data_IF_457656784620
#
_entry.id   IF_457656784620
#
_cell.length_a   1.000
_cell.length_b   1.000
_cell.length_c   1.000
_cell.angle_alpha   90.00
_cell.angle_beta   90.00
_cell.angle_gamma   90.00
#
_symmetry.space_group_name_H-M   'P 1'
#
loop_
_entity.id
_entity.type
_entity.pdbx_description
1 polymer ?
#
# COMPACT_ATOMS: atom_id res chain seq x y z
N UNK A 1 5.59 -9.20 12.27
CA UNK A 1 7.33 -9.42 12.23
C UNK A 1 7.85 -8.31 12.37
N UNK A 2 7.96 -6.30 11.59
CA UNK A 2 8.35 -5.44 11.90
C UNK A 2 7.86 -4.82 13.24
N UNK A 3 6.28 -4.65 13.62
CA UNK A 3 5.71 -3.85 13.99
C UNK A 3 5.94 -5.30 15.48
N UNK A 4 5.49 -6.17 15.58
CA UNK A 4 5.90 -6.73 16.33
C UNK A 4 7.18 -6.83 17.50
N UNK A 5 8.52 -6.89 16.36
CA UNK A 5 9.50 -6.75 16.88
C UNK A 5 9.42 -5.49 17.40
N UNK A 6 9.23 -4.20 16.77
CA UNK A 6 9.48 -2.97 17.42
C UNK A 6 8.06 -2.62 18.74
N UNK A 7 7.24 -3.44 18.74
CA UNK A 7 6.52 -3.57 19.88
C UNK A 7 7.26 -4.08 21.13
N UNK A 8 7.95 -5.08 21.24
CA UNK A 8 8.46 -5.59 22.09
C UNK A 8 9.54 -4.62 23.02
N UNK A 9 9.61 -3.20 22.08
CA UNK A 9 10.89 -2.36 22.58
C UNK A 9 10.19 -0.72 22.82
N UNK A 10 9.19 -0.79 21.74
CA UNK A 10 8.19 0.86 21.64
C UNK A 10 7.20 1.00 22.06
N UNK A 11 6.38 1.67 22.48
CA UNK A 11 5.12 1.97 22.71
C UNK A 11 4.48 2.23 20.77
N UNK A 12 3.40 1.58 21.16
CA UNK A 12 2.69 0.98 19.80
C UNK A 12 2.74 2.34 18.90
N UNK A 13 2.62 3.26 18.86
CA UNK A 13 2.62 4.17 17.60
C UNK A 13 4.52 4.51 17.64
N UNK A 14 5.09 4.23 17.80
CA UNK A 14 6.64 3.68 17.58
C UNK A 14 7.18 3.03 17.06
N UNK A 15 6.14 1.78 17.47
CA UNK A 15 6.32 0.53 16.03
C UNK A 15 5.76 0.61 15.21
N UNK A 16 4.47 1.17 15.27
CA UNK A 16 4.05 2.01 13.84
C UNK A 16 4.46 2.35 12.70
N UNK A 17 5.38 3.74 13.78
CA UNK A 17 6.04 4.40 12.32
C UNK A 17 7.22 3.86 12.27
N UNK A 18 8.10 2.85 13.19
CA UNK A 18 9.28 1.94 12.70
C UNK A 18 8.63 1.08 11.55
N UNK A 19 7.50 0.38 11.83
CA UNK A 19 6.98 -0.34 10.58
C UNK A 19 6.68 0.46 9.23
N UNK A 20 6.17 1.12 9.25
CA UNK A 20 5.64 2.30 8.36
C UNK A 20 6.78 1.98 7.49
N UNK A 21 7.64 3.21 8.25
CA UNK A 21 9.47 3.32 7.60
C UNK A 21 9.77 2.09 6.69
N UNK A 22 10.03 0.88 7.88
CA UNK A 22 10.73 -0.53 7.61
C UNK A 22 9.80 -1.02 5.98
N UNK A 23 8.55 -1.22 5.31
CA UNK A 23 8.14 -1.07 4.83
C UNK A 23 7.83 -0.45 3.50
N UNK A 24 8.23 1.36 3.66
CA UNK A 24 8.67 2.35 2.82
C UNK A 24 9.82 1.89 2.40
N UNK A 25 11.06 1.84 3.03
CA UNK A 25 11.72 1.37 2.39
C UNK A 25 12.19 0.31 1.44
N UNK A 26 11.61 -0.97 2.22
CA UNK A 26 11.57 -2.08 1.80
C UNK A 26 10.67 -2.10 0.30
N UNK A 27 9.93 -1.00 0.31
CA UNK A 27 9.18 -1.05 -1.38
C UNK A 27 9.62 -0.06 -2.12
N UNK A 28 10.85 0.57 -1.89
CA UNK A 28 11.29 2.23 -2.41
C UNK A 28 9.91 3.29 -2.48
N UNK A 29 9.56 3.11 -1.68
CA UNK A 29 8.03 3.84 -1.47
C UNK A 29 7.50 4.09 -2.70
N UNK A 30 7.15 3.03 -3.29
CA UNK A 30 6.46 3.14 -5.21
C UNK A 30 5.30 3.60 -4.68
N UNK A 31 4.53 2.63 -3.86
CA UNK A 31 2.92 2.87 -3.71
C UNK A 31 2.75 4.67 -2.95
N UNK A 32 3.63 4.76 -2.14
CA UNK A 32 3.07 6.13 -1.54
C UNK A 32 3.97 7.45 -2.25
N UNK A 33 4.78 6.77 -3.46
CA UNK A 33 4.82 8.09 -4.02
C UNK A 33 3.79 8.03 -5.41
N UNK A 34 3.27 7.12 -5.93
CA UNK A 34 2.33 7.42 -6.98
C UNK A 34 0.75 7.67 -6.49
N UNK A 35 0.78 7.13 -5.26
CA UNK A 35 -0.27 8.35 -4.11
C UNK A 35 0.39 9.68 -4.38
N UNK A 36 1.08 10.44 -4.11
CA UNK A 36 1.50 11.76 -3.73
C UNK A 36 1.63 12.41 -5.34
N UNK A 37 2.06 11.82 -6.16
CA UNK A 37 2.31 11.96 -7.90
C UNK A 37 0.47 12.29 -8.07
N UNK A 38 -0.02 11.48 -8.15
CA UNK A 38 -1.57 11.27 -8.12
C UNK A 38 -2.55 12.52 -7.68
N UNK A 39 -2.15 12.79 -6.34
CA UNK A 39 -2.72 14.13 -5.46
C UNK A 39 -2.25 15.57 -6.44
N UNK A 40 -1.07 15.45 -5.85
CA UNK A 40 -0.59 16.44 -6.83
C UNK A 40 -0.95 16.95 -7.82
N UNK A 41 -0.69 15.60 -9.21
CA UNK A 41 -1.31 16.34 -10.16
C UNK A 41 -2.91 16.33 -10.66
N UNK A 42 -3.58 16.19 -9.87
CA UNK A 42 -5.12 16.53 -9.74
C UNK A 42 -5.63 17.58 -8.72
N UNK A 43 -4.30 18.08 -7.91
CA UNK A 43 -4.77 18.89 -7.02
C UNK A 43 -4.51 20.20 -7.81
N UNK A 44 -3.04 20.28 -8.44
CA UNK A 44 -2.47 20.86 -9.31
C UNK A 44 -2.62 21.73 -10.84
N UNK A 45 -3.33 20.57 -11.54
CA UNK A 45 -3.74 20.70 -12.42
C UNK A 45 -5.03 20.79 -13.07
N UNK A 46 -5.36 21.59 -14.11
CA UNK A 46 -6.99 21.67 -14.16
C UNK A 46 -7.12 21.19 -15.76
N UNK A 47 -6.14 20.37 -16.32
CA UNK A 47 -6.38 19.62 -17.81
C UNK A 47 -5.74 18.09 -17.96
N UNK A 48 -6.11 17.40 -18.42
CA UNK A 48 -5.10 16.45 -18.39
C UNK A 48 -4.05 16.32 -18.96
N UNK A 49 -3.24 17.18 -19.60
CA UNK A 49 -1.89 17.60 -19.83
C UNK A 49 -1.20 18.29 -18.87
N UNK A 50 -1.84 19.23 -18.26
CA UNK A 50 -1.21 19.79 -17.08
C UNK A 50 -1.11 18.57 -15.84
N UNK A 51 -1.94 17.66 -15.64
CA UNK A 51 -1.87 17.09 -14.64
C UNK A 51 -1.20 16.06 -14.88
N UNK A 52 -0.73 15.24 -15.80
CA UNK A 52 0.20 14.39 -16.43
C UNK A 52 1.98 15.11 -16.40
N UNK A 53 1.76 16.60 -16.82
CA UNK A 53 2.86 17.06 -16.62
C UNK A 53 3.24 17.27 -15.16
N UNK A 54 2.56 17.74 -14.53
CA UNK A 54 2.95 17.59 -12.69
C UNK A 54 3.28 16.10 -11.91
N UNK A 55 2.56 15.03 -12.20
CA UNK A 55 2.74 13.79 -11.90
C UNK A 55 4.57 13.47 -12.68
N UNK A 56 4.64 14.08 -13.56
CA UNK A 56 6.35 13.61 -13.60
C UNK A 56 7.25 14.83 -13.22
N UNK A 57 7.06 15.64 -12.51
CA UNK A 57 7.79 16.16 -11.91
C UNK A 57 7.85 15.68 -10.77
N UNK A 58 9.52 15.97 -10.62
CA UNK A 58 10.09 15.11 -9.23
C UNK A 58 10.16 15.98 -7.69
N UNK A 59 9.41 17.25 -8.08
CA UNK A 59 9.20 18.21 -7.01
C UNK A 59 7.90 17.54 -6.36
N UNK A 60 7.59 17.47 -5.09
CA UNK A 60 6.36 17.54 -4.01
C UNK A 60 5.66 18.92 -4.44
N UNK A 61 4.45 19.19 -4.96
CA UNK A 61 3.65 20.07 -4.42
C UNK A 61 2.93 20.07 -2.94
N UNK A 62 2.43 21.24 -2.70
CA UNK A 62 1.69 21.37 -1.19
C UNK A 62 0.34 20.02 -1.23
N UNK A 63 0.25 19.42 -2.28
CA UNK A 63 -1.43 18.41 -2.35
C UNK A 63 -0.77 17.13 -2.42
N UNK A 64 0.48 16.97 -2.50
CA UNK A 64 1.47 15.85 -2.36
C UNK A 64 1.91 15.45 -0.66
N UNK A 65 2.71 17.09 -0.27
CA UNK A 65 2.89 17.21 0.75
C UNK A 65 1.91 16.83 1.99
N UNK A 66 0.93 17.72 2.15
CA UNK A 66 -0.63 17.27 3.07
C UNK A 66 -0.63 16.32 2.62
N UNK A 67 -1.33 15.85 1.84
CA UNK A 67 -2.58 14.66 1.61
C UNK A 67 -1.75 13.27 1.83
N UNK A 68 -0.46 13.45 1.16
CA UNK A 68 1.03 12.02 1.62
C UNK A 68 1.16 12.19 3.16
N UNK A 69 1.47 13.08 3.86
CA UNK A 69 1.77 13.07 5.27
C UNK A 69 0.41 13.00 6.27
N UNK A 70 -0.69 13.29 5.25
CA UNK A 70 -1.95 12.47 5.98
C UNK A 70 -2.17 11.32 5.86
N UNK A 71 -1.79 10.36 4.70
CA UNK A 71 -2.05 9.20 4.55
C UNK A 71 -0.90 8.41 5.88
N UNK A 72 0.43 8.99 5.94
CA UNK A 72 1.10 8.26 6.31
C UNK A 72 1.19 8.03 7.99
N UNK A 73 0.27 9.22 8.58
CA UNK A 73 0.36 9.68 9.79
C UNK A 73 -1.21 8.56 9.94
N UNK A 74 -2.42 8.54 9.13
CA UNK A 74 -3.50 7.94 9.37
C UNK A 74 -3.09 6.16 9.55
N UNK A 75 -1.98 5.77 8.71
CA UNK A 75 -1.27 4.95 8.40
C UNK A 75 -1.06 4.07 9.46
N UNK A 76 -0.29 5.02 10.01
CA UNK A 76 0.49 4.89 11.42
C UNK A 76 -0.24 4.90 12.78
N UNK A 77 -1.08 5.53 12.73
CA UNK A 77 -2.29 5.79 13.86
C UNK A 77 -3.09 4.47 13.90
N UNK A 78 -3.60 3.94 12.68
CA UNK A 78 -4.78 3.02 12.80
C UNK A 78 -3.47 1.33 13.29
N UNK A 79 -2.64 1.25 12.86
CA UNK A 79 -1.29 0.32 12.86
C UNK A 79 -1.61 0.12 14.10
N UNK A 80 -0.83 1.47 14.94
CA UNK A 80 -1.10 1.59 16.06
C UNK A 80 -2.11 1.34 17.00
N UNK A 81 -3.36 1.64 16.64
CA UNK A 81 -4.51 1.22 17.26
C UNK A 81 -5.19 -0.27 17.24
N UNK A 82 -4.78 -1.15 15.85
CA UNK A 82 -4.90 -2.43 15.79
C UNK A 82 -3.96 -3.14 16.78
N UNK A 83 -2.78 -2.81 16.98
CA UNK A 83 -1.90 -3.20 17.95
C UNK A 83 -2.05 -3.68 19.45
N UNK A 84 -2.19 -2.30 19.54
CA UNK A 84 -3.62 -2.11 21.07
C UNK A 84 -4.53 -2.52 21.51
N UNK A 85 -5.52 -3.14 20.23
CA UNK A 85 -6.70 -4.05 20.50
C UNK A 85 -6.38 -5.11 21.00
N UNK A 86 -4.73 -5.58 19.99
CA UNK A 86 -4.48 -6.93 20.24
C UNK A 86 -3.65 -7.54 21.24
N UNK A 87 -3.46 -6.59 22.59
CA UNK A 87 -3.03 -6.68 23.34
C UNK A 87 -1.11 -6.54 23.46
N UNK A 88 -0.38 -7.00 24.79
CA UNK A 88 0.84 -6.54 24.81
C UNK A 88 1.53 -6.68 23.89
N UNK A 89 1.34 -8.59 23.27
CA UNK A 89 2.12 -8.85 22.00
C UNK A 89 2.07 -8.02 20.47
N UNK A 90 0.85 -6.95 20.44
CA UNK A 90 0.59 -5.97 19.42
C UNK A 90 -0.33 -7.04 18.35
N UNK A 91 0.23 -8.38 18.44
CA UNK A 91 -0.29 -9.03 17.62
C UNK A 91 -0.81 -10.65 17.91
N UNK A 92 -1.70 -10.87 17.30
CA UNK A 92 -1.84 -12.93 17.59
C UNK A 92 -1.76 -13.28 16.31
N UNK A 93 -1.32 -14.38 16.51
CA UNK A 93 -1.03 -14.98 14.73
C UNK A 93 -1.88 -16.34 14.42
N UNK A 94 -3.16 -16.70 13.97
CA UNK A 94 -3.39 -17.52 13.96
C UNK A 94 -4.10 -17.75 12.42
N UNK A 95 -4.42 -19.09 12.15
CA UNK A 95 -4.79 -19.23 10.94
C UNK A 95 -6.48 -19.25 10.81
N UNK A 96 -6.70 -18.28 10.19
CA UNK A 96 -8.04 -17.89 10.18
C UNK A 96 -8.81 -16.97 11.43
N UNK A 97 -7.65 -16.66 12.03
CA UNK A 97 -8.22 -15.90 13.45
C UNK A 97 -6.88 -14.79 13.75
N UNK A 98 -6.34 -14.45 12.94
CA UNK A 98 -5.22 -13.51 13.30
C UNK A 98 -5.57 -12.00 13.57
N UNK A 99 -4.98 -11.08 14.62
CA UNK A 99 -5.63 -9.94 14.97
C UNK A 99 -4.44 -9.29 15.12
N UNK A 100 -4.48 -7.53 15.17
CA UNK A 100 -3.58 -7.02 15.60
C UNK A 100 -2.84 -6.73 14.18
N UNK A 101 -1.74 -5.53 14.27
CA UNK A 101 -1.19 -4.80 13.57
C UNK A 101 -0.20 -5.15 12.92
N UNK A 102 0.14 -6.47 13.01
CA UNK A 102 0.80 -7.33 12.14
C UNK A 102 0.52 -8.29 11.29
N UNK A 103 -0.54 -9.16 11.28
CA UNK A 103 -1.72 -9.35 10.28
C UNK A 103 -2.19 -8.16 9.39
N UNK A 104 -2.42 -7.28 10.02
CA UNK A 104 -3.45 -5.89 9.21
C UNK A 104 -2.13 -5.28 7.83
N UNK A 105 -0.92 -5.21 8.45
CA UNK A 105 0.35 -5.45 7.27
C UNK A 105 0.47 -6.30 6.02
N UNK A 106 -0.05 -7.53 6.49
CA UNK A 106 0.10 -8.60 5.34
C UNK A 106 -1.11 -8.53 4.78
N UNK A 107 -1.92 -8.08 5.14
CA UNK A 107 -3.63 -8.98 4.67
C UNK A 107 -3.56 -7.34 3.63
N UNK A 108 -3.35 -6.03 4.38
CA UNK A 108 -3.01 -4.34 3.53
C UNK A 108 -1.78 -4.89 2.26
N UNK A 109 -0.60 -5.09 2.14
CA UNK A 109 0.03 -5.87 1.64
C UNK A 109 -0.42 -6.89 0.18
N UNK A 110 -1.27 -7.67 0.35
CA UNK A 110 -2.20 -8.61 -0.06
C UNK A 110 -3.40 -7.98 -1.23
N UNK A 111 -4.13 -7.11 -0.77
CA UNK A 111 -5.19 -6.30 -1.21
C UNK A 111 -4.44 -4.86 -2.00
N UNK A 112 -3.27 -4.65 -1.32
CA UNK A 112 -2.54 -3.46 -2.50
C UNK A 112 -2.59 -4.31 -3.88
N UNK A 113 -2.14 -5.16 -3.62
CA UNK A 113 -0.98 -6.26 -4.93
C UNK A 113 -2.14 -7.04 -5.95
N UNK A 114 -3.59 -7.40 -4.92
CA UNK A 114 -4.36 -7.44 -5.68
C UNK A 114 -5.22 -6.83 -6.58
N UNK A 115 -5.26 -5.34 -6.49
CA UNK A 115 -5.82 -4.46 -7.82
C UNK A 115 -4.39 -4.05 -8.31
N UNK A 116 -3.41 -3.91 -8.10
CA UNK A 116 -2.75 -3.65 -9.14
C UNK A 116 -2.19 -4.80 -10.02
N UNK A 117 -2.20 -5.42 -9.69
CA UNK A 117 -2.07 -6.64 -11.48
C UNK A 117 -3.24 -6.33 -12.79
N UNK A 118 -4.83 -6.10 -12.18
CA UNK A 118 -5.52 -6.27 -12.61
C UNK A 118 -5.85 -4.56 -13.33
N UNK A 119 -5.49 -3.55 -12.51
CA UNK A 119 -5.39 -2.32 -12.90
C UNK A 119 -4.36 -2.52 -14.36
N UNK A 120 -2.75 -2.24 -13.93
CA UNK A 120 -1.63 -2.70 -14.81
C UNK A 120 -2.10 -3.71 -16.42
N UNK A 121 -3.20 -4.55 -16.15
CA UNK A 121 -3.90 -5.60 -17.19
C UNK A 121 -4.49 -4.84 -18.20
N UNK A 122 -5.76 -3.96 -16.99
CA UNK A 122 -6.66 -3.49 -18.21
C UNK A 122 -6.51 -2.03 -18.78
N UNK A 123 -5.59 -1.20 -18.24
CA UNK A 123 -5.38 0.30 -18.54
C UNK A 123 -4.14 0.18 -19.22
N UNK A 124 -4.32 0.79 -20.16
CA UNK A 124 -2.97 1.21 -21.38
C UNK A 124 -2.09 1.96 -20.74
N UNK A 125 -0.69 1.42 -20.59
CA UNK A 125 0.46 2.48 -20.00
C UNK A 125 0.45 3.42 -20.55
N UNK A 126 0.90 4.45 -19.99
CA UNK A 126 1.67 5.84 -20.89
C UNK A 126 2.71 5.82 -20.80
N UNK A 127 3.29 5.54 -22.15
CA UNK A 127 5.23 5.45 -22.08
C UNK A 127 5.09 6.72 -22.86
N UNK A 128 6.46 7.86 -22.54
CA UNK A 128 6.94 9.16 -22.82
C UNK A 128 8.24 8.44 -23.18
N UNK A 129 8.52 9.08 -23.70
CA UNK A 129 9.93 8.57 -24.47
C UNK A 129 11.23 9.60 -24.27
N UNK A 130 10.43 10.34 -23.85
CA UNK A 130 11.47 12.13 -23.45
C UNK A 130 11.86 11.91 -21.57
N UNK A 131 11.59 10.63 -21.11
CA UNK A 131 11.61 10.59 -19.34
C UNK A 131 13.16 10.17 -19.27
N UNK A 132 14.47 10.90 -18.36
CA UNK A 132 15.39 10.45 -18.00
C UNK A 132 15.36 8.96 -17.50
N UNK A 133 14.27 8.48 -16.84
CA UNK A 133 14.30 7.37 -16.89
C UNK A 133 13.73 5.94 -17.80
N UNK A 134 13.68 6.52 -18.92
CA UNK A 134 12.91 6.35 -20.14
C UNK A 134 13.02 4.86 -20.35
N UNK A 135 14.00 4.44 -20.43
CA UNK A 135 15.08 2.76 -20.81
C UNK A 135 13.98 2.06 -19.52
N UNK A 136 14.14 2.17 -17.93
CA UNK A 136 14.02 1.62 -17.43
C UNK A 136 12.41 1.60 -17.10
N UNK A 137 11.62 2.46 -17.40
CA UNK A 137 10.09 2.93 -17.63
C UNK A 137 10.00 2.13 -18.93
N UNK A 138 10.09 2.43 -20.21
CA UNK A 138 9.81 1.19 -21.28
C UNK A 138 10.16 0.11 -20.97
N UNK A 139 11.77 -0.33 -20.22
CA UNK A 139 11.17 -1.92 -19.91
C UNK A 139 10.11 -2.37 -19.19
N UNK A 140 9.75 -1.51 -18.23
CA UNK A 140 8.49 -1.81 -17.61
C UNK A 140 7.32 -2.16 -18.31
N UNK A 141 7.28 -0.95 -19.23
CA UNK A 141 5.93 -1.03 -20.13
C UNK A 141 5.62 -2.34 -21.18
N UNK A 142 6.81 -2.33 -21.44
CA UNK A 142 7.17 -3.31 -22.24
C UNK A 142 7.26 -5.21 -21.61
N UNK A 143 7.47 -5.18 -20.62
CA UNK A 143 7.30 -6.02 -19.28
C UNK A 143 5.93 -6.25 -19.16
N UNK A 144 5.11 -5.57 -19.77
CA UNK A 144 3.26 -5.85 -19.41
C UNK A 144 2.72 -7.20 -20.01
N UNK A 145 3.75 -7.47 -21.34
CA UNK A 145 3.55 -8.60 -22.37
C UNK A 145 3.65 -10.01 -21.59
N UNK A 146 4.34 -10.16 -20.15
CA UNK A 146 4.52 -11.00 -19.23
C UNK A 146 3.32 -11.48 -18.34
N UNK A 147 2.12 -10.00 -18.43
CA UNK A 147 1.06 -10.11 -17.59
C UNK A 147 -0.04 -10.68 -18.28
N UNK A 148 0.00 -12.07 -18.96
CA UNK A 148 -1.18 -12.51 -19.56
C UNK A 148 -2.16 -12.82 -18.25
N UNK A 149 -3.60 -13.16 -18.88
CA UNK A 149 -4.20 -13.12 -17.68
C UNK A 149 -4.45 -14.59 -16.73
N UNK A 150 -3.50 -15.41 -16.78
CA UNK A 150 -3.37 -16.73 -15.99
C UNK A 150 -3.22 -15.97 -15.06
N UNK A 151 -1.89 -15.19 -15.08
CA UNK A 151 -1.08 -14.51 -14.37
C UNK A 151 -1.62 -13.75 -12.83
N UNK A 152 -2.39 -12.49 -13.74
CA UNK A 152 -3.55 -11.96 -13.35
C UNK A 152 -4.56 -12.57 -12.08
N UNK A 153 -4.98 -13.51 -12.43
CA UNK A 153 -5.86 -14.18 -11.79
C UNK A 153 -4.74 -15.42 -10.89
N UNK A 154 -4.05 -15.65 -10.67
CA UNK A 154 -2.98 -15.95 -9.72
C UNK A 154 -2.49 -15.24 -9.11
N UNK A 155 -2.16 -14.03 -9.34
CA UNK A 155 -1.60 -13.25 -8.07
C UNK A 155 -2.80 -12.90 -7.53
N UNK A 156 -3.82 -12.00 -7.89
CA UNK A 156 -5.63 -12.18 -7.45
C UNK A 156 -5.75 -13.13 -6.52
N UNK A 157 -5.63 -14.19 -6.75
CA UNK A 157 -6.07 -15.62 -6.06
C UNK A 157 -4.81 -15.58 -4.97
N UNK A 158 -3.81 -15.95 -5.20
CA UNK A 158 -3.05 -16.20 -4.18
C UNK A 158 -3.06 -14.80 -2.63
N UNK A 159 -3.19 -13.45 -3.47
CA UNK A 159 -3.37 -12.61 -2.61
C UNK A 159 -4.58 -12.67 -1.79
N UNK A 160 -5.38 -12.73 -2.36
CA UNK A 160 -6.85 -13.56 -1.94
C UNK A 160 -6.79 -14.28 -0.47
N UNK A 161 -6.47 -15.55 -0.94
CA UNK A 161 -5.58 -16.81 -0.20
C UNK A 161 -5.23 -16.38 1.31
N UNK A 162 -4.06 -15.65 1.30
CA UNK A 162 -3.31 -15.09 1.80
C UNK A 162 -3.98 -14.26 2.96
N UNK A 163 -4.98 -13.30 2.53
CA UNK A 163 -5.85 -12.28 3.36
C UNK A 163 -6.57 -13.07 3.87
N UNK A 164 -7.78 -14.13 3.26
CA UNK A 164 -8.29 -14.67 4.20
C UNK A 164 -8.41 -15.28 5.11
N UNK A 165 -6.81 -15.94 4.79
CA UNK A 165 -6.76 -16.74 5.85
C UNK A 165 -5.82 -16.35 7.00
N UNK A 166 -5.89 -15.47 7.20
CA UNK A 166 -5.52 -14.35 8.36
C UNK A 166 -6.65 -13.88 8.74
N UNK A 167 -7.63 -13.49 7.94
CA UNK A 167 -8.77 -12.90 8.97
C UNK A 167 -9.59 -13.75 9.95
N UNK A 168 -9.93 -12.97 10.82
CA UNK A 168 -11.02 -13.71 11.82
C UNK A 168 -11.88 -13.95 11.08
N UNK A 169 -12.93 -15.03 11.03
CA UNK A 169 -14.20 -15.49 10.89
C UNK A 169 -14.94 -13.88 10.90
N UNK A 170 -15.72 -13.60 10.19
CA UNK A 170 -16.75 -12.38 10.62
C UNK A 170 -17.95 -12.86 11.71
N UNK A 171 -17.61 -11.80 13.26
CA UNK A 171 -18.08 -12.17 14.23
C UNK A 171 -19.14 -11.83 14.33
N UNK A 172 -20.24 -12.66 15.08
CA UNK A 172 -21.68 -12.00 15.50
C UNK A 172 -21.45 -10.53 16.18
N UNK A 173 -22.10 -9.42 15.28
CA UNK A 173 -22.34 -8.18 15.50
C UNK A 173 -22.79 -8.58 16.88
N UNK A 174 -22.17 -6.87 17.58
CA UNK A 174 -21.84 -7.35 19.31
C UNK A 174 -24.25 -6.55 19.05
N UNK A 175 -24.47 -7.35 19.46
CA UNK A 175 -26.18 -7.03 19.77
C UNK A 175 -26.12 -5.42 20.95
N UNK A 176 -26.41 -4.36 20.35
CA UNK A 176 -26.19 -3.18 20.47
C UNK A 176 -27.17 -3.32 22.13
N UNK A 177 -26.10 -2.49 23.23
CA UNK A 177 -27.08 -2.06 24.09
C UNK A 177 -27.90 -1.40 24.49
#
# INVERSE_FOLDING_TARGET
>A
AIYDAAASLWPPLVAAAVSCGGTLWLTGCFHEDGLCDTLDGIGGGYTKAQILTIMRDSRNGSYATICGGLWVVAKAASLARLGELAGPSGSTWALGASVGAGPAIIVGQCVARASAAPLIYSYKYVLDEEDAKGEFYGWFGESRRLLGPWRVVFSSFTAATVAFGLLPPPGPHPAGG
#
